data_IF_517155479031
#
_entry.id   IF_517155479031
#
_cell.length_a   1.000
_cell.length_b   1.000
_cell.length_c   1.000
_cell.angle_alpha   90.00
_cell.angle_beta   90.00
_cell.angle_gamma   90.00
#
_symmetry.space_group_name_H-M   'P 1'
#
loop_
_entity.id
_entity.type
_entity.pdbx_description
1 polymer ?
#
# COMPACT_ATOMS: atom_id res chain seq x y z
N UNK A 1 -10.92 32.69 -30.07
CA UNK A 1 -9.98 31.87 -29.86
C UNK A 1 -9.28 32.10 -28.67
N UNK A 2 -9.16 31.19 -27.43
CA UNK A 2 -9.00 31.57 -26.20
C UNK A 2 -7.53 30.48 -26.10
N UNK A 3 -6.68 31.53 -25.50
CA UNK A 3 -5.11 30.76 -25.19
C UNK A 3 -4.28 30.42 -26.12
N UNK A 4 -4.35 30.71 -27.30
CA UNK A 4 -4.21 29.90 -28.47
C UNK A 4 -4.64 28.25 -29.11
N UNK A 5 -5.95 27.99 -28.50
CA UNK A 5 -6.55 26.72 -28.64
C UNK A 5 -7.31 26.86 -29.89
N UNK A 6 -7.21 26.09 -30.63
CA UNK A 6 -8.11 26.00 -32.24
C UNK A 6 -9.02 25.23 -32.19
N UNK A 7 -9.28 24.37 -30.89
CA UNK A 7 -10.73 23.64 -30.60
C UNK A 7 -11.53 24.20 -28.97
N UNK A 8 -12.73 24.45 -28.63
CA UNK A 8 -13.29 24.61 -27.17
C UNK A 8 -12.76 23.61 -26.57
N UNK A 9 -12.92 24.29 -25.21
CA UNK A 9 -12.91 23.39 -24.54
C UNK A 9 -14.24 22.25 -24.18
N UNK A 10 -13.90 20.88 -24.20
CA UNK A 10 -14.95 19.51 -23.79
C UNK A 10 -15.06 19.11 -25.62
N UNK A 11 -13.89 19.73 -26.52
CA UNK A 11 -13.68 19.02 -28.12
C UNK A 11 -13.22 17.36 -28.00
N UNK A 12 -12.72 17.47 -26.22
CA UNK A 12 -11.85 16.10 -26.39
C UNK A 12 -12.29 15.39 -24.77
N UNK A 13 -12.42 14.32 -24.81
CA UNK A 13 -12.75 13.37 -23.74
C UNK A 13 -11.95 12.10 -23.87
N UNK A 14 -10.91 11.85 -22.12
CA UNK A 14 -10.59 10.62 -22.08
C UNK A 14 -10.50 10.51 -20.87
N UNK A 15 -10.32 9.08 -20.47
CA UNK A 15 -10.05 9.20 -19.00
C UNK A 15 -10.77 9.69 -17.57
N UNK A 16 -11.72 9.53 -17.93
CA UNK A 16 -13.36 10.34 -17.10
C UNK A 16 -12.49 12.14 -17.09
N UNK A 17 -11.70 12.35 -17.95
CA UNK A 17 -11.52 14.07 -17.66
C UNK A 17 -12.00 14.72 -19.68
N UNK A 18 -12.48 15.90 -19.18
CA UNK A 18 -12.48 16.38 -20.64
C UNK A 18 -11.24 17.60 -20.83
N UNK A 19 -11.34 17.86 -22.05
CA UNK A 19 -9.93 18.49 -22.61
C UNK A 19 -10.09 19.51 -24.09
N UNK A 20 -8.99 19.81 -24.56
CA UNK A 20 -8.91 20.09 -25.54
C UNK A 20 -8.50 19.65 -26.82
N UNK A 21 -9.14 19.18 -27.80
CA UNK A 21 -8.96 18.31 -28.81
C UNK A 21 -7.45 18.62 -29.60
N UNK A 22 -7.55 20.07 -29.42
CA UNK A 22 -6.25 20.94 -30.19
C UNK A 22 -4.56 19.96 -29.94
N UNK A 23 -4.64 19.56 -28.30
CA UNK A 23 -3.48 19.57 -27.94
C UNK A 23 -3.88 18.64 -26.40
N UNK A 24 -4.92 17.45 -26.06
CA UNK A 24 -5.46 17.30 -25.35
C UNK A 24 -4.79 17.71 -23.34
N UNK A 25 -4.79 19.36 -23.90
CA UNK A 25 -4.96 19.17 -22.20
C UNK A 25 -6.20 19.55 -21.09
N UNK A 26 -6.30 18.33 -20.40
CA UNK A 26 -6.86 18.77 -19.11
C UNK A 26 -7.09 19.77 -18.61
N UNK A 27 -6.60 21.06 -18.36
CA UNK A 27 -6.40 22.07 -18.10
C UNK A 27 -7.26 23.12 -18.34
N UNK A 28 -8.55 23.79 -18.16
CA UNK A 28 -9.00 24.98 -18.77
C UNK A 28 -8.42 26.38 -18.57
N UNK A 29 -8.91 27.20 -19.54
CA UNK A 29 -7.88 28.33 -19.42
C UNK A 29 -6.32 28.38 -19.51
N UNK A 30 -5.41 26.97 -20.14
CA UNK A 30 -4.15 26.85 -19.91
C UNK A 30 -3.82 27.32 -21.41
N UNK A 31 -2.37 27.78 -21.70
CA UNK A 31 -2.26 27.41 -23.20
C UNK A 31 -1.71 26.86 -23.95
N UNK A 32 -1.89 26.45 -24.86
CA UNK A 32 -2.38 25.69 -25.91
C UNK A 32 -0.62 25.11 -26.09
N UNK A 33 -0.11 23.60 -25.85
CA UNK A 33 0.86 23.29 -26.15
C UNK A 33 1.03 22.45 -27.33
N UNK A 34 0.01 22.78 -28.15
CA UNK A 34 0.37 22.20 -29.21
C UNK A 34 0.77 20.61 -29.68
N UNK A 35 1.15 20.17 -30.60
CA UNK A 35 1.64 18.54 -30.95
C UNK A 35 2.04 18.08 -29.61
N UNK A 36 3.10 19.18 -29.45
CA UNK A 36 3.96 18.52 -28.40
C UNK A 36 3.25 18.17 -26.96
N UNK A 37 1.77 18.74 -26.77
CA UNK A 37 1.22 18.38 -25.56
C UNK A 37 0.55 16.93 -25.96
N UNK A 38 0.19 16.83 -27.25
CA UNK A 38 -0.49 15.63 -27.50
C UNK A 38 0.57 14.34 -27.56
N UNK A 39 1.93 14.20 -28.11
CA UNK A 39 2.83 13.10 -27.65
C UNK A 39 3.13 13.00 -26.20
N UNK A 40 3.34 14.25 -25.26
CA UNK A 40 3.29 14.01 -23.77
C UNK A 40 2.18 13.38 -23.42
N UNK A 41 1.03 13.63 -23.58
CA UNK A 41 -0.38 12.92 -23.35
C UNK A 41 -0.12 11.34 -23.57
N UNK A 42 0.12 10.80 -24.79
CA UNK A 42 0.30 9.52 -25.01
C UNK A 42 1.26 8.67 -24.61
N UNK A 43 2.70 9.42 -24.35
CA UNK A 43 4.03 9.01 -23.46
C UNK A 43 3.58 8.66 -22.09
N UNK A 44 2.82 9.81 -21.38
CA UNK A 44 1.84 10.06 -19.94
C UNK A 44 1.02 9.11 -19.90
N UNK A 45 0.28 8.32 -20.82
CA UNK A 45 -0.83 7.09 -21.02
C UNK A 45 -0.09 5.74 -21.00
N UNK A 46 1.03 5.34 -21.69
CA UNK A 46 1.82 4.44 -22.21
C UNK A 46 2.52 4.41 -21.06
N UNK A 47 3.05 5.09 -19.92
CA UNK A 47 3.57 4.74 -18.05
C UNK A 47 2.97 4.46 -17.32
N UNK A 48 1.26 5.08 -17.66
CA UNK A 48 0.35 4.89 -17.09
C UNK A 48 -0.11 3.37 -17.09
N UNK A 49 -0.55 3.00 -18.65
CA UNK A 49 -0.99 1.49 -18.48
C UNK A 49 -0.03 0.61 -18.26
N UNK A 50 1.66 0.57 -18.17
CA UNK A 50 2.53 0.26 -18.10
C UNK A 50 2.71 -0.93 -20.15
N UNK A 51 2.54 0.01 -20.50
CA UNK A 51 2.60 -0.42 -22.14
C UNK A 51 4.39 -0.09 -22.58
N UNK A 52 4.48 0.75 -21.91
CA UNK A 52 5.83 0.66 -21.77
C UNK A 52 7.21 -0.29 -21.15
N UNK A 53 6.67 -0.70 -20.00
CA UNK A 53 7.14 -2.19 -20.07
C UNK A 53 7.97 -2.77 -20.96
N UNK A 54 8.87 -2.40 -21.51
CA UNK A 54 9.87 -4.01 -22.24
C UNK A 54 9.64 -4.98 -21.45
N UNK A 55 9.35 -6.17 -22.03
CA UNK A 55 9.58 -7.38 -21.38
C UNK A 55 11.10 -7.81 -21.34
N UNK A 56 11.01 -8.02 -19.75
CA UNK A 56 12.47 -7.92 -19.38
C UNK A 56 12.73 -9.41 -19.54
N UNK A 57 14.11 -9.54 -20.73
CA UNK A 57 14.76 -11.02 -21.35
C UNK A 57 14.50 -12.12 -19.74
N UNK A 58 13.83 -13.27 -20.08
CA UNK A 58 14.51 -14.05 -19.19
C UNK A 58 15.56 -14.32 -18.33
N UNK A 59 16.34 -14.67 -19.07
CA UNK A 59 17.70 -14.61 -18.70
C UNK A 59 18.32 -13.37 -17.74
N UNK A 60 17.91 -11.91 -17.42
CA UNK A 60 18.12 -11.54 -16.62
C UNK A 60 17.63 -11.42 -15.67
N UNK A 61 16.29 -11.85 -15.97
CA UNK A 61 15.17 -12.10 -14.75
C UNK A 61 15.93 -13.08 -13.74
N UNK A 62 16.56 -14.23 -14.76
CA UNK A 62 16.86 -15.49 -13.83
C UNK A 62 18.39 -15.09 -13.37
N UNK A 63 19.04 -14.58 -13.73
CA UNK A 63 20.59 -14.20 -13.10
C UNK A 63 19.89 -13.16 -11.58
N UNK A 64 18.91 -12.22 -11.95
CA UNK A 64 18.64 -11.36 -10.53
C UNK A 64 18.26 -12.12 -9.69
N UNK A 65 17.49 -13.01 -10.33
CA UNK A 65 16.80 -14.20 -8.56
C UNK A 65 18.16 -14.95 -8.13
N UNK A 66 18.90 -15.50 -8.73
CA UNK A 66 19.93 -16.36 -8.39
C UNK A 66 20.92 -15.14 -7.62
N UNK A 67 21.61 -13.87 -7.98
CA UNK A 67 22.02 -13.10 -7.00
C UNK A 67 21.35 -12.22 -5.73
N UNK A 68 20.15 -12.42 -6.01
CA UNK A 68 19.12 -12.17 -4.42
C UNK A 68 19.13 -12.90 -3.53
N UNK A 69 19.07 -14.63 -4.05
CA UNK A 69 19.35 -15.91 -3.04
C UNK A 69 20.63 -15.62 -2.44
N UNK A 70 21.55 -15.53 -3.61
CA UNK A 70 22.70 -15.37 -2.87
C UNK A 70 23.20 -13.86 -1.65
N UNK A 71 22.71 -13.15 -1.63
CA UNK A 71 22.49 -11.75 -0.53
C UNK A 71 21.68 -11.79 -0.18
N UNK A 72 21.40 -13.12 0.88
CA UNK A 72 20.14 -12.91 2.01
C UNK A 72 21.39 -12.56 3.59
N UNK A 73 20.95 -11.25 3.95
CA UNK A 73 22.05 -10.39 5.01
C UNK A 73 21.67 -10.84 6.50
N UNK A 74 20.98 -12.44 6.22
CA UNK A 74 20.81 -13.04 7.40
C UNK A 74 21.18 -14.65 7.29
N UNK A 75 21.54 -14.83 6.36
CA UNK A 75 21.59 -16.25 5.74
C UNK A 75 23.05 -17.24 6.82
N UNK A 76 21.83 -17.96 7.73
CA UNK A 76 23.25 -18.86 9.26
C UNK A 76 24.39 -19.34 8.44
N UNK A 77 25.53 -19.18 7.75
CA UNK A 77 26.29 -19.48 6.81
C UNK A 77 27.05 -21.02 8.01
N UNK A 78 26.70 -21.53 9.47
CA UNK A 78 26.77 -22.11 10.13
C UNK A 78 25.34 -22.99 11.13
N UNK A 79 25.22 -24.09 10.74
CA UNK A 79 24.66 -24.84 11.25
C UNK A 79 24.38 -24.92 13.31
N UNK A 80 25.55 -24.44 13.76
CA UNK A 80 25.98 -24.08 14.93
C UNK A 80 25.19 -23.34 15.27
N UNK A 81 25.37 -21.82 14.86
CA UNK A 81 24.81 -20.84 14.70
C UNK A 81 23.07 -20.85 14.61
N UNK A 82 22.78 -21.10 13.79
CA UNK A 82 21.82 -21.48 13.45
C UNK A 82 20.95 -22.47 14.82
N UNK A 83 21.71 -22.80 15.55
CA UNK A 83 20.64 -24.08 16.81
C UNK A 83 20.93 -23.21 17.69
N UNK A 84 21.74 -21.71 18.16
CA UNK A 84 22.15 -21.48 19.08
C UNK A 84 20.88 -20.19 19.17
N UNK A 85 21.02 -19.65 17.66
CA UNK A 85 19.73 -18.25 17.54
C UNK A 85 18.55 -19.11 17.95
N UNK A 86 18.22 -20.60 17.70
CA UNK A 86 17.15 -21.08 17.46
C UNK A 86 16.73 -20.58 19.07
N UNK A 87 17.57 -21.50 19.91
CA UNK A 87 18.04 -21.96 21.21
C UNK A 87 17.19 -20.20 21.79
N UNK A 88 18.23 -19.44 21.72
CA UNK A 88 18.00 -17.95 22.33
C UNK A 88 16.59 -17.26 21.81
N UNK A 89 16.01 -17.73 20.76
CA UNK A 89 15.03 -17.14 20.40
C UNK A 89 13.58 -17.87 21.23
N UNK A 90 14.12 -19.02 21.61
CA UNK A 90 13.12 -20.23 22.23
C UNK A 90 12.62 -19.51 23.68
N UNK A 91 14.09 -19.06 23.88
CA UNK A 91 14.32 -19.03 25.55
C UNK A 91 13.62 -17.31 25.92
N UNK A 92 13.39 -16.27 24.73
CA UNK A 92 13.53 -14.93 24.51
C UNK A 92 11.81 -15.12 24.39
N UNK A 93 10.87 -15.66 23.76
CA UNK A 93 9.76 -16.29 23.30
C UNK A 93 9.09 -16.92 24.71
N UNK A 94 9.59 -17.91 25.63
CA UNK A 94 8.91 -18.04 26.94
C UNK A 94 8.82 -16.92 27.83
N UNK A 95 10.22 -16.13 27.78
CA UNK A 95 9.86 -14.74 28.90
C UNK A 95 9.16 -13.83 28.48
N UNK A 96 8.21 -14.17 26.92
CA UNK A 96 7.40 -13.22 26.31
C UNK A 96 5.93 -13.52 26.81
N UNK A 97 6.31 -14.75 27.17
CA UNK A 97 4.60 -15.32 27.20
C UNK A 97 4.05 -15.81 28.62
N UNK A 98 5.40 -15.82 29.81
CA UNK A 98 5.21 -16.76 31.21
C UNK A 98 4.31 -15.72 31.83
N UNK A 99 3.69 -14.14 30.92
CA UNK A 99 3.04 -13.57 32.06
C UNK A 99 1.52 -12.82 31.21
N UNK A 100 1.37 -13.87 30.36
CA UNK A 100 -0.52 -13.56 30.42
C UNK A 100 -1.12 -14.98 30.85
N UNK A 101 -2.15 -15.72 31.79
CA UNK A 101 -2.34 -16.45 32.31
C UNK A 101 -3.72 -16.34 31.32
N UNK A 102 -4.40 -17.81 31.38
CA UNK A 102 -5.56 -17.38 31.10
C UNK A 102 -6.85 -16.69 31.31
N UNK A 103 -6.75 -16.89 32.55
CA UNK A 103 -7.72 -16.31 33.83
C UNK A 103 -7.03 -14.23 33.34
N UNK A 104 -6.26 -14.29 33.01
CA UNK A 104 -5.93 -12.64 33.10
C UNK A 104 -6.50 -12.09 31.49
N UNK A 105 -6.54 -13.23 30.81
CA UNK A 105 -6.95 -12.64 29.39
C UNK A 105 -8.70 -12.85 29.36
N UNK A 106 -9.02 -13.60 30.15
CA UNK A 106 -10.34 -13.84 30.29
C UNK A 106 -11.23 -12.20 30.94
N UNK A 107 -10.46 -12.05 31.90
CA UNK A 107 -10.69 -10.66 32.45
C UNK A 107 -10.69 -9.12 31.71
N UNK A 108 -9.43 -9.75 30.96
CA UNK A 108 -9.78 -8.04 30.02
C UNK A 108 -11.05 -8.64 29.33
N UNK A 109 -11.01 -9.80 28.64
CA UNK A 109 -12.00 -10.34 27.23
C UNK A 109 -13.46 -9.49 28.31
N UNK A 110 -13.99 -10.27 29.53
CA UNK A 110 -14.69 -9.26 30.08
C UNK A 110 -14.98 -8.78 30.51
N UNK A 111 -13.91 -7.74 30.82
CA UNK A 111 -14.06 -6.02 31.23
C UNK A 111 -13.98 -5.22 30.20
N UNK A 112 -13.51 -5.75 28.63
CA UNK A 112 -14.08 -5.07 27.59
C UNK A 112 -15.58 -5.13 27.09
N UNK A 113 -16.20 -6.43 26.86
CA UNK A 113 -17.14 -6.35 26.69
C UNK A 113 -17.99 -5.51 27.68
N UNK A 114 -18.02 -5.50 29.28
CA UNK A 114 -18.66 -4.34 29.71
C UNK A 114 -18.67 -3.04 29.79
N UNK A 115 -17.11 -2.65 28.72
CA UNK A 115 -17.51 -1.34 28.86
C UNK A 115 -18.25 -1.01 27.34
N UNK A 116 -18.25 -1.64 26.26
CA UNK A 116 -18.78 -1.48 24.98
C UNK A 116 -20.37 -1.68 25.67
N UNK A 117 -20.81 -2.32 26.81
CA UNK A 117 -22.24 -2.47 26.91
C UNK A 117 -23.02 -1.34 27.09
N UNK A 118 -24.07 -0.83 26.79
CA UNK A 118 -24.89 0.79 27.43
C UNK A 118 -25.42 0.07 28.38
N UNK A 119 -25.50 -1.32 29.09
CA UNK A 119 -26.51 -1.54 29.98
C UNK A 119 -25.67 -1.78 31.03
N UNK A 120 -23.76 -1.75 31.03
CA UNK A 120 -23.46 -1.81 32.33
C UNK A 120 -23.35 -1.04 33.03
N UNK A 121 -23.59 0.41 32.59
CA UNK A 121 -23.76 1.95 33.48
C UNK A 121 -25.36 2.31 33.98
N UNK A 122 -25.97 0.85 33.78
CA UNK A 122 -27.55 1.05 34.62
C UNK A 122 -27.43 -0.39 36.04
N UNK A 123 -26.64 -1.14 35.79
CA UNK A 123 -26.58 -2.10 36.85
C UNK A 123 -26.11 -1.75 38.15
N UNK A 124 -26.72 -1.38 39.02
CA UNK A 124 -26.35 -0.89 40.30
C UNK A 124 -27.12 0.49 40.50
N UNK A 125 -27.48 0.90 40.02
CA UNK A 125 -28.53 2.55 40.63
C UNK A 125 -30.13 2.31 40.88
N UNK A 126 -30.16 1.06 41.17
CA UNK A 126 -32.18 0.54 41.70
C UNK A 126 -31.60 0.41 43.23
N UNK A 127 -31.32 1.65 43.86
CA UNK A 127 -31.93 2.25 45.03
C UNK A 127 -33.18 1.88 45.36
N UNK A 128 -33.81 1.41 45.62
CA UNK A 128 -35.55 1.02 45.71
C UNK A 128 -35.25 2.30 46.97
N UNK A 129 -36.70 3.27 46.13
CA UNK A 129 -37.10 4.04 46.95
C UNK A 129 -38.68 3.78 46.68
#
# INVERSE_FOLDING_TARGET
>A
MINNHTSVWGSWWSNFQWGYACCHSTVKNSYCTGEAGKKAFEEAELRRTGADVDEVPKEVAWKQEETLEEHVPNAVDRDEKAKEDAKTKKRRLAEMTDGVTEEEMEEYRRKKQSADDPMSKLLGKDELL
#
